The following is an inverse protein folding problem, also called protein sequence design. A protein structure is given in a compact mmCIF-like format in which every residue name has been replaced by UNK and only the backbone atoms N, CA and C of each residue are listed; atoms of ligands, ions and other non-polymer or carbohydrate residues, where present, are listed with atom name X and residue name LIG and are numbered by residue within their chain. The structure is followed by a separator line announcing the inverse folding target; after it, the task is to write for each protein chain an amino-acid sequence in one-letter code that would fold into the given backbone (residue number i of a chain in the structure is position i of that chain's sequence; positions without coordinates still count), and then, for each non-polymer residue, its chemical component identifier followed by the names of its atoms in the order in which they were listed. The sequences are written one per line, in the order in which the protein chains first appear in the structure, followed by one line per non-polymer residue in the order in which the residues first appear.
data_IF_167362300167
#
_entry.id   IF_167362300167
#
_cell.length_a   1.000
_cell.length_b   1.000
_cell.length_c   1.000
_cell.angle_alpha   90.00
_cell.angle_beta   90.00
_cell.angle_gamma   90.00
#
_symmetry.space_group_name_H-M   'P 1'
#
loop_
_entity.id
_entity.type
_entity.pdbx_description
1 polymer ?
#
# COMPACT_ATOMS: atom_id res chain seq x y z
N UNK A 1 20.15 1.44 18.70
CA UNK A 1 19.22 0.21 17.76
C UNK A 1 19.70 0.12 16.36
N UNK A 2 20.28 -0.53 15.17
CA UNK A 2 20.59 -0.43 14.09
C UNK A 2 19.57 -0.27 13.15
N UNK A 3 19.57 0.66 11.85
CA UNK A 3 18.32 0.76 10.72
C UNK A 3 18.68 -0.87 10.24
N UNK A 4 17.75 -1.87 9.66
CA UNK A 4 17.47 -2.59 9.31
C UNK A 4 16.96 -2.38 7.49
N UNK A 5 16.99 -3.31 6.61
CA UNK A 5 16.20 -3.43 5.45
C UNK A 5 15.64 -4.03 5.34
N UNK A 6 14.47 -4.00 5.01
CA UNK A 6 13.76 -5.84 4.26
C UNK A 6 13.87 -5.37 2.85
N UNK A 7 12.95 -6.45 1.96
CA UNK A 7 12.05 -6.34 1.04
C UNK A 7 10.92 -7.99 1.32
N UNK A 8 9.68 -7.65 0.68
CA UNK A 8 8.61 -8.59 0.84
C UNK A 8 7.87 -8.60 -0.21
N UNK A 9 6.67 -9.30 -0.41
CA UNK A 9 5.78 -9.25 -1.58
C UNK A 9 4.75 -8.78 -0.97
N UNK A 10 3.52 -8.30 -1.26
CA UNK A 10 1.70 -8.59 -0.96
C UNK A 10 1.33 -8.67 -1.97
N UNK A 11 0.21 -9.49 -1.67
CA UNK A 11 -0.80 -9.81 -2.73
C UNK A 11 -2.15 -9.22 -2.33
N UNK A 12 -3.19 -8.57 -3.28
CA UNK A 12 -4.03 -7.74 -3.25
C UNK A 12 -5.00 -9.51 -2.93
N UNK A 13 -5.92 -9.71 -1.60
CA UNK A 13 -7.15 -11.00 -1.98
C UNK A 13 -8.24 -10.10 -2.33
N UNK A 14 -8.73 -8.70 -1.53
CA UNK A 14 -9.77 -8.28 -2.28
C UNK A 14 -9.50 -6.79 -2.30
N UNK A 15 -10.64 -6.37 -3.50
CA UNK A 15 -10.44 -4.47 -3.84
C UNK A 15 -11.85 -4.34 -3.47
N UNK A 16 -12.28 -3.83 -2.96
CA UNK A 16 -13.43 -2.63 -2.78
C UNK A 16 -13.26 -1.36 -3.41
N UNK A 17 -13.72 -0.79 -4.60
CA UNK A 17 -13.87 0.11 -4.84
C UNK A 17 -15.38 0.94 -5.29
N UNK A 18 -15.55 2.06 -4.25
CA UNK A 18 -17.05 2.73 -4.71
C UNK A 18 -16.40 4.53 -4.95
N UNK A 19 -17.20 5.06 -5.87
CA UNK A 19 -17.25 6.46 -6.13
C UNK A 19 -17.77 7.20 -4.81
N UNK A 20 -16.70 8.89 -4.86
CA UNK A 20 -17.31 9.09 -3.78
C UNK A 20 -17.92 10.59 -4.26
N UNK A 21 -17.69 11.22 -5.66
CA UNK A 21 -18.13 11.65 -6.21
C UNK A 21 -19.52 11.23 -7.21
N UNK A 22 -20.23 12.43 -7.21
CA UNK A 22 -20.99 12.30 -7.52
C UNK A 22 -21.08 12.03 -9.56
N UNK A 23 -22.35 11.58 -10.20
CA UNK A 23 -21.98 10.94 -12.03
C UNK A 23 -21.95 12.46 -12.58
N UNK A 24 -21.09 12.60 -13.46
CA UNK A 24 -20.75 14.35 -14.14
C UNK A 24 -19.71 14.68 -13.63
N UNK A 25 -19.64 14.86 -12.63
CA UNK A 25 -18.08 15.66 -11.67
C UNK A 25 -17.12 15.40 -12.90
N UNK A 26 -16.50 16.73 -12.71
CA UNK A 26 -15.23 17.09 -13.64
C UNK A 26 -13.79 16.02 -13.15
N UNK A 27 -14.39 15.72 -12.15
CA UNK A 27 -13.11 14.73 -11.57
C UNK A 27 -13.65 13.35 -10.75
N UNK A 28 -13.15 12.47 -11.15
CA UNK A 28 -13.65 10.87 -10.84
C UNK A 28 -12.66 10.66 -9.12
N UNK A 29 -13.61 10.45 -8.18
CA UNK A 29 -12.83 10.59 -7.04
C UNK A 29 -13.39 8.68 -6.38
N UNK A 30 -12.40 7.77 -5.63
CA UNK A 30 -13.20 7.08 -5.58
C UNK A 30 -12.79 6.42 -3.94
N UNK A 31 -13.27 5.92 -3.08
CA UNK A 31 -12.95 5.35 -1.94
C UNK A 31 -12.56 3.85 -2.02
N UNK A 32 -11.35 3.17 -1.72
CA UNK A 32 -11.08 1.73 -1.53
C UNK A 32 -10.57 1.06 -0.53
N UNK A 33 -11.52 -0.13 -0.14
CA UNK A 33 -11.20 -1.18 0.71
C UNK A 33 -10.49 -2.12 0.35
N UNK A 34 -9.07 -2.59 0.76
CA UNK A 34 -8.43 -3.76 -0.08
C UNK A 34 -8.06 -4.18 1.80
N UNK A 35 -8.31 -5.53 0.89
CA UNK A 35 -7.69 -6.78 1.66
C UNK A 35 -5.80 -7.40 1.11
N UNK A 36 -5.25 -7.68 2.05
CA UNK A 36 -3.94 -7.75 1.38
C UNK A 36 -3.11 -8.62 2.15
N UNK A 37 -2.48 -9.92 1.85
CA UNK A 37 -1.24 -10.90 2.47
C UNK A 37 -0.44 -10.51 2.26
N UNK A 38 0.64 -10.38 3.25
CA UNK A 38 2.32 -10.07 3.20
C UNK A 38 2.81 -11.38 3.32
N UNK A 39 3.99 -12.14 2.57
CA UNK A 39 5.08 -12.85 2.82
C UNK A 39 6.81 -12.63 2.45
N UNK A 40 7.66 -13.39 2.80
CA UNK A 40 8.66 -12.74 2.79
C UNK A 40 9.28 -12.26 4.29
N UNK A 41 9.88 -10.91 3.99
CA UNK A 41 10.59 -10.86 5.38
C UNK A 41 9.68 -10.18 5.88
N UNK A 42 8.19 -9.62 5.28
CA UNK A 42 6.97 -9.24 5.68
C UNK A 42 5.74 -10.13 5.90
N UNK A 43 5.95 -10.86 6.89
CA UNK A 43 4.29 -11.72 6.90
C UNK A 43 3.22 -11.33 7.77
N UNK A 44 2.14 -11.80 7.39
CA UNK A 44 0.91 -11.23 7.52
C UNK A 44 -0.22 -10.60 7.09
N UNK A 45 -1.42 -9.99 7.48
CA UNK A 45 -2.22 -9.29 6.70
C UNK A 45 -2.68 -7.87 6.79
N UNK A 46 -2.88 -7.18 6.23
CA UNK A 46 -3.39 -5.79 5.66
C UNK A 46 -4.60 -4.88 5.31
N UNK A 47 -5.68 -4.57 6.03
CA UNK A 47 -6.33 -3.75 5.66
C UNK A 47 -5.96 -2.58 5.35
N UNK A 48 -5.72 -2.07 3.92
CA UNK A 48 -5.62 -0.77 2.99
C UNK A 48 -7.19 0.29 2.74
N UNK A 49 -7.05 1.29 3.59
CA UNK A 49 -7.96 2.29 2.87
C UNK A 49 -7.64 3.72 2.01
N UNK A 50 -8.13 3.60 0.99
CA UNK A 50 -6.84 4.81 0.04
C UNK A 50 -8.96 5.58 -0.50
N UNK A 51 -8.06 6.89 -1.05
CA UNK A 51 -8.61 7.85 -1.39
C UNK A 51 -8.49 7.79 -3.27
N UNK A 52 -8.71 7.77 -3.98
CA UNK A 52 -8.35 7.69 -5.53
C UNK A 52 -8.66 9.14 -6.45
N UNK A 53 -7.75 9.83 -6.65
CA UNK A 53 -8.32 10.96 -7.43
C UNK A 53 -7.64 10.47 -9.30
N UNK A 54 -8.70 10.40 -9.79
CA UNK A 54 -8.36 9.93 -11.35
C UNK A 54 -8.27 10.91 -12.42
N UNK A 55 -6.96 10.99 -12.89
CA UNK A 55 -6.08 12.16 -13.83
C UNK A 55 -7.19 12.33 -15.30
N UNK A 56 -8.19 13.01 -15.18
CA UNK A 56 -8.69 13.15 -16.73
C UNK A 56 -7.96 13.35 -17.70
N UNK A 57 -8.51 12.50 -18.73
CA UNK A 57 -7.49 12.75 -20.26
C UNK A 57 -6.56 11.55 -20.60
N UNK A 58 -5.89 10.77 -19.32
CA UNK A 58 -4.68 10.05 -19.34
C UNK A 58 -5.05 8.46 -19.38
N UNK A 59 -6.57 8.15 -19.95
CA UNK A 59 -6.94 6.36 -20.08
C UNK A 59 -6.12 6.64 -21.50
N UNK A 60 -6.03 6.93 -22.47
CA UNK A 60 -5.22 6.59 -23.98
C UNK A 60 -3.89 6.31 -23.84
N UNK A 61 -3.08 6.47 -22.90
CA UNK A 61 -1.77 5.69 -23.16
C UNK A 61 -1.31 4.85 -22.09
N UNK A 62 -1.86 4.49 -20.58
CA UNK A 62 -1.61 3.59 -19.63
C UNK A 62 -1.17 2.25 -20.21
N UNK A 63 -0.53 1.51 -19.37
CA UNK A 63 0.22 0.31 -19.85
C UNK A 63 -1.74 -0.94 -19.18
N UNK A 64 -1.99 -0.26 -18.99
CA UNK A 64 -3.12 -1.12 -18.76
C UNK A 64 -4.58 -0.81 -19.40
N UNK A 65 -4.83 1.05 -20.21
CA UNK A 65 -6.06 1.72 -20.57
C UNK A 65 -7.00 2.41 -19.47
N UNK A 66 -6.56 1.91 -18.08
CA UNK A 66 -6.64 3.34 -16.80
C UNK A 66 -6.34 4.08 -16.90
N UNK A 67 -6.86 5.30 -16.34
CA UNK A 67 -6.29 6.54 -16.25
C UNK A 67 -5.04 6.76 -15.13
N UNK A 68 -4.17 7.34 -15.21
CA UNK A 68 -3.67 7.50 -14.52
C UNK A 68 -3.93 8.22 -13.23
N UNK A 69 -3.69 7.91 -11.53
CA UNK A 69 -4.23 8.25 -10.99
C UNK A 69 -3.22 8.94 -9.53
N UNK A 70 -3.73 9.70 -8.62
CA UNK A 70 -3.01 9.55 -7.25
C UNK A 70 -3.85 9.78 -6.21
N UNK A 71 -3.00 8.53 -5.05
CA UNK A 71 -4.24 8.15 -3.86
C UNK A 71 -3.04 8.52 -2.78
N UNK A 72 -3.78 8.88 -1.46
CA UNK A 72 -3.11 8.55 -0.21
C UNK A 72 -4.30 7.42 0.71
N UNK A 73 -3.80 7.60 1.77
CA UNK A 73 -4.74 6.73 3.05
C UNK A 73 -4.09 6.03 3.81
N UNK A 74 -4.24 4.83 4.73
CA UNK A 74 -3.96 4.19 5.42
C UNK A 74 -3.83 2.57 5.21
N UNK A 75 -2.91 1.95 5.60
CA UNK A 75 -2.80 0.39 5.82
C UNK A 75 -2.47 -0.03 7.26
N UNK A 76 -4.02 -0.58 7.71
CA UNK A 76 -3.63 -1.29 9.40
C UNK A 76 -3.05 -2.37 9.01
N UNK A 77 -1.74 -3.11 9.31
CA UNK A 77 -1.22 -4.47 9.29
C UNK A 77 -0.94 -4.56 10.41
N UNK A 78 -1.33 -6.32 10.42
CA UNK A 78 -1.29 -7.44 11.59
C UNK A 78 -0.08 -8.72 11.21
N UNK A 79 0.84 -8.74 12.16
CA UNK A 79 1.96 -9.90 11.48
C UNK A 79 3.65 -9.78 12.35
N UNK A 80 4.35 -10.03 11.53
CA UNK A 80 5.69 -9.85 12.07
C UNK A 80 6.71 -9.26 10.98
N UNK A 81 7.63 -8.35 11.10
CA UNK A 81 8.89 -8.87 10.65
C UNK A 81 9.72 -9.50 10.94
N UNK A 82 10.26 -9.58 10.26
CA UNK A 82 11.80 -10.93 10.01
C UNK A 82 11.41 -11.99 11.16
N UNK A 83 10.46 -12.41 10.79
CA UNK A 83 10.06 -13.54 12.42
C UNK A 83 9.56 -12.93 14.01
N UNK A 84 9.65 -11.04 14.15
CA UNK A 84 9.56 -11.04 15.35
C UNK A 84 8.25 -11.82 15.94
N UNK A 85 8.00 -11.51 17.11
CA UNK A 85 6.54 -11.43 17.75
C UNK A 85 5.65 -10.50 16.73
N UNK A 86 4.25 -11.51 16.89
CA UNK A 86 3.26 -10.68 15.92
C UNK A 86 2.93 -9.28 16.69
N UNK A 87 2.73 -8.33 16.22
CA UNK A 87 1.62 -7.46 16.74
C UNK A 87 1.17 -6.81 15.41
N UNK A 88 0.71 -5.15 15.72
CA UNK A 88 -0.41 -4.84 15.00
C UNK A 88 0.21 -3.03 14.89
N UNK A 89 -0.06 -2.47 13.54
CA UNK A 89 0.14 -0.85 13.33
C UNK A 89 -0.23 -0.58 12.11
N UNK A 90 0.05 0.96 12.18
CA UNK A 90 -0.81 1.42 10.65
C UNK A 90 0.75 2.27 10.36
N UNK A 91 0.16 2.17 8.96
CA UNK A 91 1.12 2.74 7.87
C UNK A 91 0.65 3.89 6.91
N UNK A 92 0.82 4.60 7.12
CA UNK A 92 0.23 5.91 6.45
C UNK A 92 1.23 6.26 5.13
N UNK A 93 -0.14 6.21 4.00
CA UNK A 93 0.20 5.82 3.09
C UNK A 93 0.05 7.33 2.09
N UNK A 94 1.87 7.70 1.52
CA UNK A 94 1.71 8.70 0.78
C UNK A 94 2.32 8.76 -0.36
N UNK A 95 2.51 9.79 -1.29
CA UNK A 95 2.87 9.88 -2.73
C UNK A 95 2.13 8.71 -3.38
N UNK A 96 0.73 8.09 -3.14
CA UNK A 96 0.67 7.04 -3.98
C UNK A 96 -0.17 7.28 -5.69
N UNK A 97 0.57 6.34 -6.41
CA UNK A 97 0.46 6.85 -7.97
C UNK A 97 0.34 5.72 -8.55
N UNK A 98 -0.45 5.94 -9.45
CA UNK A 98 -0.71 4.79 -11.03
C UNK A 98 -0.53 5.46 -11.85
N UNK A 99 0.41 4.88 -12.62
CA UNK A 99 1.26 5.03 -14.57
C UNK A 99 1.11 3.56 -14.54
N UNK A 100 0.44 3.04 -14.75
CA UNK A 100 0.37 1.84 -15.47
C UNK A 100 0.80 0.73 -14.67
N UNK A 101 1.47 1.04 -13.43
CA UNK A 101 1.83 0.10 -12.07
C UNK A 101 1.53 0.92 -11.07
N UNK A 102 0.77 0.43 -9.95
CA UNK A 102 1.19 1.35 -8.69
C UNK A 102 2.40 1.17 -7.96
N UNK A 103 2.46 2.66 -6.96
CA UNK A 103 3.69 2.56 -6.33
C UNK A 103 3.55 3.66 -5.26
N UNK A 104 3.33 3.63 -3.99
CA UNK A 104 3.28 4.16 -3.00
C UNK A 104 4.55 4.44 -1.45
N UNK A 105 4.80 5.61 -1.30
CA UNK A 105 5.35 5.22 -0.16
C UNK A 105 4.69 5.23 1.35
N UNK A 106 5.46 4.97 2.38
CA UNK A 106 4.93 4.39 3.68
C UNK A 106 5.40 5.04 5.04
N UNK A 107 4.81 5.24 5.65
CA UNK A 107 5.62 6.21 6.78
C UNK A 107 4.66 5.07 7.91
N UNK A 108 5.50 4.69 8.80
CA UNK A 108 5.26 3.84 10.18
C UNK A 108 4.17 5.05 10.82
N UNK A 109 3.30 5.10 11.44
CA UNK A 109 2.72 5.89 12.55
C UNK A 109 3.10 4.78 14.31
N UNK A 110 4.55 4.82 14.65
CA UNK A 110 5.03 4.47 15.68
C UNK A 110 3.67 4.57 16.98
N UNK A 111 3.15 5.42 16.88
CA UNK A 111 2.08 5.59 18.14
C UNK A 111 0.92 4.70 18.30
N UNK A 112 0.80 3.50 16.75
CA UNK A 112 -0.32 2.68 16.68
C UNK A 112 0.31 1.09 16.95
N UNK A 113 2.00 1.06 17.02
CA UNK A 113 2.95 0.17 17.22
C UNK A 113 1.90 -0.90 18.31
N UNK A 114 1.96 -2.17 18.21
CA UNK A 114 1.29 -2.64 19.42
C UNK A 114 1.54 -4.09 19.06
N UNK A 115 1.80 -4.75 20.10
CA UNK A 115 2.33 -5.93 20.05
C UNK A 115 3.85 -6.42 20.22
N UNK A 116 4.01 -7.11 19.50
CA UNK A 116 5.67 -7.71 19.06
C UNK A 116 6.29 -6.82 17.82
N UNK A 117 5.32 -5.70 17.46
CA UNK A 117 5.57 -4.39 16.79
C UNK A 117 5.92 -3.23 17.87
N UNK A 118 5.44 -2.84 19.03
CA UNK A 118 5.80 -2.08 19.86
C UNK A 118 7.47 -1.45 20.11
N UNK A 119 7.23 -0.22 19.44
CA UNK A 119 8.34 0.52 18.83
C UNK A 119 8.86 0.85 17.91
N UNK A 120 8.25 -0.27 16.92
CA UNK A 120 8.75 -0.30 15.15
C UNK A 120 8.57 1.93 15.02
N UNK A 121 9.90 1.87 14.51
CA UNK A 121 9.76 3.20 13.62
C UNK A 121 10.27 2.75 12.13
N UNK A 122 10.04 3.53 11.29
CA UNK A 122 10.46 3.07 9.41
C UNK A 122 9.09 4.10 8.74
N UNK A 123 10.40 3.78 7.31
CA UNK A 123 9.64 4.22 6.24
C UNK A 123 9.38 2.78 5.63
N UNK A 124 8.91 2.83 4.38
CA UNK A 124 8.81 1.90 3.18
C UNK A 124 8.23 2.54 2.33
N UNK A 125 7.50 1.08 1.55
CA UNK A 125 6.39 1.60 -0.13
C UNK A 125 6.36 0.26 -0.34
N UNK A 126 5.60 0.71 -1.59
CA UNK A 126 5.44 -0.79 -2.21
C UNK A 126 5.40 -0.21 -3.92
N UNK A 127 5.89 -1.30 -4.53
CA UNK A 127 6.10 -0.90 -6.18
C UNK A 127 5.60 -2.15 -7.02
N UNK A 128 4.63 -1.61 -8.04
CA UNK A 128 4.82 -2.89 -8.98
C UNK A 128 5.07 -2.92 -10.00
N UNK A 129 5.97 -4.37 -10.48
CA UNK A 129 6.75 -3.90 -11.40
C UNK A 129 6.32 -4.31 -12.68
N UNK A 130 6.71 -3.17 -13.97
CA UNK A 130 6.11 -3.37 -15.21
C UNK A 130 6.51 -4.77 -15.49
N UNK A 131 5.18 -5.17 -16.18
CA UNK A 131 4.79 -6.41 -16.78
C UNK A 131 5.08 -7.74 -15.89
N UNK A 132 4.75 -7.42 -14.49
CA UNK A 132 4.65 -8.75 -13.26
C UNK A 132 3.38 -8.47 -13.57
N UNK A 133 2.73 -10.14 -13.49
CA UNK A 133 1.35 -9.68 -12.89
C UNK A 133 0.85 -10.02 -12.02
N UNK A 134 -0.70 -9.24 -11.30
CA UNK A 134 -0.90 -8.78 -10.09
C UNK A 134 -0.75 -9.96 -9.21
N UNK A 135 -1.11 -11.54 -10.09
CA UNK A 135 -0.65 -12.71 -9.23
C UNK A 135 0.05 -12.96 -8.50
N UNK A 136 1.25 -12.36 -8.94
CA UNK A 136 2.90 -12.53 -9.13
C UNK A 136 3.15 -11.97 -7.52
N UNK A 137 1.87 -10.83 -7.36
CA UNK A 137 2.36 -10.15 -5.92
C UNK A 137 3.06 -8.92 -6.59
N UNK A 138 3.09 -7.83 -5.33
CA UNK A 138 3.78 -6.39 -5.62
C UNK A 138 5.01 -6.43 -4.66
N UNK A 139 5.93 -6.04 -4.71
CA UNK A 139 7.66 -5.34 -4.40
C UNK A 139 6.92 -4.73 -2.85
N UNK A 140 7.65 -4.98 -1.94
CA UNK A 140 7.50 -3.85 -0.49
C UNK A 140 8.70 -3.64 -0.51
N UNK A 141 9.12 -2.37 0.49
CA UNK A 141 10.40 -3.16 1.05
C UNK A 141 10.25 -1.78 2.39
N UNK A 142 11.17 -1.64 3.44
CA UNK A 142 10.88 -1.25 4.41
C UNK A 142 12.29 -0.72 5.23
N UNK A 143 12.94 0.63 5.04
CA UNK A 143 13.66 0.75 5.97
C UNK A 143 13.17 1.19 7.66
N UNK A 144 13.72 0.11 8.55
CA UNK A 144 13.01 0.14 10.11
C UNK A 144 14.10 -0.07 11.48
N UNK A 145 13.63 0.60 12.45
CA UNK A 145 14.09 -0.07 13.96
C UNK A 145 13.12 -0.68 14.42
N UNK A 146 13.05 -1.46 15.10
CA UNK A 146 12.56 -2.21 16.24
C UNK A 146 13.55 -2.63 17.69
#
# INVERSE_FOLDING_TARGET
MSAKSIKALYHTVNWEEKPITEEGAALKITRVRSERKFSGALTGTGIAEYVINYHPGTDSGSHCGMPTSSYAGICHFKGSFEGSPEGEVVFLVENGKFTGAAEADWIIDEKTAIGGLKGLKGKGGYKHDAGVKFEDGTNVWFEYTL
#
